data_IF_797159202592
#
_entry.id   IF_797159202592
#
_cell.length_a   1.000
_cell.length_b   1.000
_cell.length_c   1.000
_cell.angle_alpha   90.00
_cell.angle_beta   90.00
_cell.angle_gamma   90.00
#
_symmetry.space_group_name_H-M   'P 1'
#
loop_
_entity.id
_entity.type
_entity.pdbx_description
1 polymer ?
#
# COMPACT_ATOMS: atom_id res chain seq x y z
N UNK A 1 -55.33 -24.71 27.60
CA UNK A 1 -54.43 -24.17 26.62
C UNK A 1 -53.02 -24.83 27.63
N UNK A 2 -52.92 -26.21 26.95
CA UNK A 2 -51.98 -26.66 27.42
C UNK A 2 -50.37 -26.49 26.52
N UNK A 3 -49.18 -25.96 27.10
CA UNK A 3 -48.37 -25.82 26.34
C UNK A 3 -47.28 -27.17 26.35
N UNK A 4 -46.59 -27.67 25.09
CA UNK A 4 -46.44 -29.07 24.72
C UNK A 4 -44.63 -28.69 24.89
N UNK A 5 -44.08 -29.24 25.47
CA UNK A 5 -42.73 -29.13 25.99
C UNK A 5 -41.55 -29.64 25.45
N UNK A 6 -41.54 -30.32 24.03
CA UNK A 6 -40.69 -30.81 23.71
C UNK A 6 -39.81 -30.71 21.92
N UNK A 7 -38.80 -29.47 22.60
CA UNK A 7 -38.28 -29.20 20.99
C UNK A 7 -36.76 -30.39 21.65
N UNK A 8 -36.74 -31.32 21.12
CA UNK A 8 -35.46 -32.46 20.73
C UNK A 8 -34.58 -31.37 20.11
N UNK A 9 -33.36 -30.92 20.79
CA UNK A 9 -32.23 -30.56 20.63
C UNK A 9 -31.53 -31.50 20.15
N UNK A 10 -31.46 -31.62 18.70
CA UNK A 10 -30.28 -32.72 17.73
C UNK A 10 -28.93 -32.11 18.66
N UNK A 11 -28.10 -32.91 18.96
CA UNK A 11 -26.83 -32.93 19.19
C UNK A 11 -25.74 -32.71 18.44
N UNK A 12 -25.41 -31.21 17.78
CA UNK A 12 -24.47 -31.70 16.87
C UNK A 12 -23.29 -32.09 17.54
N UNK A 13 -22.44 -32.99 16.23
CA UNK A 13 -21.38 -33.79 16.40
C UNK A 13 -20.33 -32.99 17.33
N UNK A 14 -19.83 -33.15 18.38
CA UNK A 14 -18.74 -32.48 18.80
C UNK A 14 -17.66 -32.99 18.15
N UNK A 15 -16.95 -31.97 16.90
CA UNK A 15 -15.83 -32.38 16.10
C UNK A 15 -14.54 -32.51 16.77
N UNK A 16 -14.40 -33.59 17.16
CA UNK A 16 -12.92 -33.65 18.05
C UNK A 16 -11.93 -32.96 17.17
N UNK A 17 -11.28 -32.54 18.05
CA UNK A 17 -9.94 -31.59 17.55
C UNK A 17 -8.77 -32.65 16.36
N UNK A 18 -9.06 -32.31 15.10
CA UNK A 18 -7.90 -32.76 14.54
C UNK A 18 -6.15 -32.21 14.84
N UNK A 19 -5.51 -33.63 15.49
CA UNK A 19 -4.10 -33.32 15.84
C UNK A 19 -3.90 -32.68 14.75
N UNK A 20 -3.30 -31.43 14.69
CA UNK A 20 -2.49 -31.19 13.05
C UNK A 20 -1.23 -31.25 13.77
N UNK A 21 -0.93 -31.97 13.15
CA UNK A 21 1.11 -32.70 13.25
C UNK A 21 1.80 -31.09 13.07
N UNK A 22 2.61 -30.73 13.82
CA UNK A 22 3.25 -29.38 13.80
C UNK A 22 4.39 -29.90 12.49
N UNK A 23 3.59 -29.69 11.33
CA UNK A 23 4.18 -29.87 10.08
C UNK A 23 5.84 -28.97 10.79
N UNK A 24 6.91 -28.91 10.48
CA UNK A 24 8.06 -27.78 10.61
C UNK A 24 7.85 -26.83 9.22
N UNK A 25 7.20 -25.46 9.71
CA UNK A 25 7.48 -24.63 8.41
C UNK A 25 8.37 -23.87 8.15
N UNK A 26 9.41 -24.22 7.46
CA UNK A 26 10.54 -23.80 6.73
C UNK A 26 10.51 -22.73 6.81
N UNK A 27 10.88 -21.54 6.95
CA UNK A 27 10.84 -20.07 6.61
C UNK A 27 10.83 -19.72 5.15
N UNK A 28 10.26 -19.09 4.20
CA UNK A 28 10.35 -18.97 2.93
C UNK A 28 11.88 -18.01 2.83
N UNK A 29 12.66 -18.67 1.72
CA UNK A 29 13.83 -17.86 1.62
C UNK A 29 14.04 -17.29 0.07
N UNK A 30 13.40 -15.88 0.18
CA UNK A 30 13.24 -15.13 -1.09
C UNK A 30 13.90 -15.46 -1.96
N UNK A 31 15.67 -14.85 -1.42
CA UNK A 31 16.86 -15.21 -1.95
C UNK A 31 17.06 -15.89 -2.48
N UNK A 32 16.69 -17.53 -1.73
CA UNK A 32 16.97 -18.87 -2.63
C UNK A 32 16.27 -18.67 -4.25
N UNK A 33 15.40 -18.10 -4.09
CA UNK A 33 14.96 -18.04 -5.72
C UNK A 33 15.62 -17.58 -6.79
N UNK A 34 15.74 -18.03 -7.63
CA UNK A 34 16.01 -17.08 -9.07
C UNK A 34 15.58 -15.82 -9.16
N UNK A 35 16.89 -14.59 -9.85
CA UNK A 35 15.86 -13.89 -9.91
C UNK A 35 15.02 -13.46 -10.89
N UNK A 36 14.83 -14.04 -11.82
CA UNK A 36 13.12 -13.98 -12.70
C UNK A 36 11.90 -14.15 -11.72
N UNK A 37 12.08 -15.17 -11.22
CA UNK A 37 10.76 -15.83 -10.52
C UNK A 37 10.90 -14.66 -9.06
N UNK A 38 11.98 -14.14 -8.50
CA UNK A 38 11.82 -12.97 -7.24
C UNK A 38 11.12 -11.47 -8.78
N UNK A 39 11.39 -11.69 -9.77
CA UNK A 39 11.00 -10.33 -10.48
C UNK A 39 9.08 -10.91 -11.11
N UNK A 40 8.87 -11.59 -11.18
CA UNK A 40 7.67 -12.38 -11.11
C UNK A 40 6.89 -11.81 -10.17
N UNK A 41 7.38 -12.18 -8.78
CA UNK A 41 7.13 -11.98 -7.32
C UNK A 41 6.55 -10.43 -6.88
N UNK A 42 7.53 -9.81 -7.98
CA UNK A 42 7.49 -8.12 -8.02
C UNK A 42 6.31 -7.62 -9.16
N UNK A 43 6.02 -8.47 -10.12
CA UNK A 43 5.04 -7.92 -10.88
C UNK A 43 3.76 -7.93 -10.79
N UNK A 44 3.07 -9.00 -9.23
CA UNK A 44 2.23 -9.55 -8.52
C UNK A 44 2.24 -8.21 -7.40
N UNK A 45 2.54 -7.28 -7.29
CA UNK A 45 2.50 -6.27 -6.32
C UNK A 45 1.61 -5.59 -7.24
N UNK A 46 0.32 -4.74 -6.24
CA UNK A 46 -0.27 -4.41 -7.31
C UNK A 46 -0.30 -2.89 -6.71
N UNK A 47 0.63 -2.47 -6.03
CA UNK A 47 0.24 -0.97 -5.59
C UNK A 47 1.57 -0.35 -5.76
N UNK A 48 2.52 0.98 -5.82
CA UNK A 48 3.60 1.39 -5.86
C UNK A 48 4.10 1.58 -4.62
N UNK A 49 3.65 2.00 -3.59
CA UNK A 49 3.84 2.10 -2.26
C UNK A 49 4.60 1.20 -1.64
N UNK A 50 3.79 -0.43 -2.34
CA UNK A 50 4.36 -1.86 -1.97
C UNK A 50 5.25 -2.39 -2.32
N UNK A 51 5.40 -1.61 -3.85
CA UNK A 51 7.27 -1.87 -3.81
C UNK A 51 8.47 -0.98 -3.46
N UNK A 52 7.95 0.22 -3.33
CA UNK A 52 8.69 1.30 -2.16
C UNK A 52 8.46 0.40 -0.84
N UNK A 53 7.71 -0.08 -0.14
CA UNK A 53 8.07 -1.01 1.23
C UNK A 53 8.81 -2.30 0.90
N UNK A 54 9.19 -2.76 -0.14
CA UNK A 54 9.72 -3.90 -0.72
C UNK A 54 10.90 -3.60 -1.29
N UNK A 55 11.11 -2.34 -1.57
CA UNK A 55 12.64 -1.29 -1.80
C UNK A 55 13.14 -1.37 -0.47
N UNK A 56 12.63 -1.22 0.12
CA UNK A 56 13.12 -1.16 1.62
C UNK A 56 13.91 -2.22 2.55
N UNK A 57 13.34 -3.08 2.22
CA UNK A 57 13.52 -4.51 2.60
C UNK A 57 14.92 -4.97 3.17
N UNK A 58 15.98 -4.64 1.49
CA UNK A 58 17.33 -5.07 1.56
C UNK A 58 17.88 -4.03 0.57
N UNK A 59 19.55 -3.84 0.45
CA UNK A 59 19.89 -3.55 -0.92
C UNK A 59 19.69 -4.31 -2.56
N UNK A 60 19.53 -5.56 -2.43
CA UNK A 60 19.51 -6.40 -2.87
C UNK A 60 18.22 -6.40 -3.61
N UNK A 61 16.92 -5.71 -3.21
CA UNK A 61 15.88 -5.40 -3.30
C UNK A 61 15.50 -4.33 -4.10
N UNK A 62 16.35 -3.39 -3.19
CA UNK A 62 15.77 -2.22 -3.75
C UNK A 62 16.94 -1.91 -5.60
N UNK A 63 18.21 -2.49 -5.56
CA UNK A 63 18.88 -2.73 -6.66
C UNK A 63 17.54 -3.50 -7.98
N UNK A 64 16.76 -4.34 -7.29
CA UNK A 64 16.19 -5.54 -8.82
C UNK A 64 15.01 -4.29 -9.34
N UNK A 65 14.36 -3.96 -8.39
CA UNK A 65 13.16 -2.77 -8.28
C UNK A 65 13.46 -1.34 -8.96
N UNK A 66 14.36 -0.72 -8.75
CA UNK A 66 14.97 0.80 -8.73
C UNK A 66 15.73 0.63 -10.22
N UNK A 67 15.94 -1.16 -10.78
CA UNK A 67 17.18 -1.26 -12.12
C UNK A 67 15.92 -1.57 -13.16
N UNK A 68 14.36 -1.69 -12.35
CA UNK A 68 14.07 -2.21 -13.75
C UNK A 68 12.72 -1.16 -13.93
N UNK A 69 12.43 -0.46 -14.73
CA UNK A 69 11.42 0.74 -15.42
C UNK A 69 9.96 -0.06 -15.29
N UNK A 70 10.23 -1.35 -16.06
CA UNK A 70 9.46 -2.18 -16.26
C UNK A 70 8.17 -2.41 -15.34
N UNK A 71 8.83 -3.01 -14.03
CA UNK A 71 7.90 -2.71 -12.87
C UNK A 71 7.05 -2.02 -12.67
N UNK A 72 7.22 -0.77 -12.96
CA UNK A 72 6.79 0.26 -12.75
C UNK A 72 6.62 1.24 -13.95
N UNK A 73 6.50 0.87 -15.32
CA UNK A 73 6.26 1.43 -16.04
C UNK A 73 4.97 1.83 -16.46
N UNK A 74 4.16 0.69 -16.10
CA UNK A 74 2.46 1.43 -16.42
C UNK A 74 2.41 2.64 -15.77
N UNK A 75 3.08 2.83 -14.85
CA UNK A 75 3.07 4.61 -13.99
C UNK A 75 4.02 5.58 -15.15
N UNK A 76 5.17 5.09 -15.19
CA UNK A 76 5.86 6.18 -16.28
C UNK A 76 5.79 6.84 -17.60
N UNK A 77 5.13 6.89 -18.16
CA UNK A 77 4.30 7.29 -19.03
C UNK A 77 3.92 8.24 -19.22
N UNK A 78 3.03 8.94 -17.70
CA UNK A 78 2.38 9.79 -17.66
C UNK A 78 3.52 11.07 -18.02
N UNK A 79 3.16 12.28 -19.10
CA UNK A 79 4.13 13.31 -19.22
C UNK A 79 4.50 14.04 -18.53
N UNK A 80 3.75 14.63 -18.10
CA UNK A 80 4.13 15.66 -16.18
C UNK A 80 4.61 15.05 -15.55
N UNK A 81 4.90 13.73 -15.08
CA UNK A 81 5.60 13.01 -14.71
C UNK A 81 8.01 13.72 -15.17
N UNK A 82 8.10 13.24 -15.94
CA UNK A 82 9.18 13.49 -16.71
C UNK A 82 9.52 14.96 -16.42
N UNK A 83 8.69 15.76 -16.89
CA UNK A 83 8.95 17.37 -16.50
C UNK A 83 9.39 17.95 -15.34
N UNK A 84 8.70 17.18 -14.46
CA UNK A 84 9.20 17.64 -12.50
C UNK A 84 10.21 16.73 -12.10
N UNK A 85 10.77 15.61 -13.02
CA UNK A 85 11.70 14.73 -12.24
C UNK A 85 13.47 15.30 -12.55
N UNK A 86 12.98 16.06 -13.57
CA UNK A 86 14.67 16.39 -13.73
C UNK A 86 15.42 17.32 -13.36
N UNK A 87 14.89 17.99 -12.33
CA UNK A 87 14.68 18.59 -10.92
C UNK A 87 16.08 18.00 -9.48
N UNK A 88 15.57 16.68 -9.66
CA UNK A 88 16.03 16.33 -8.22
C UNK A 88 17.55 15.66 -8.53
N UNK A 89 17.95 16.23 -7.53
CA UNK A 89 19.93 16.60 -7.42
C UNK A 89 20.06 15.75 -6.12
N UNK A 90 21.65 15.13 -6.92
CA UNK A 90 22.20 13.85 -5.60
C UNK A 90 21.17 12.76 -5.76
N UNK A 91 20.42 11.65 -7.11
CA UNK A 91 20.51 10.79 -7.50
C UNK A 91 21.50 9.83 -6.42
N UNK A 92 21.14 8.56 -5.60
CA UNK A 92 21.44 7.52 -4.93
C UNK A 92 23.00 7.13 -5.50
N UNK A 93 23.82 7.00 -5.08
CA UNK A 93 25.15 6.87 -5.38
C UNK A 93 24.92 5.05 -5.17
N UNK A 94 24.13 4.43 -5.37
CA UNK A 94 24.11 2.66 -5.23
C UNK A 94 23.78 2.73 -6.54
N UNK A 95 22.87 2.89 -7.37
CA UNK A 95 22.54 3.02 -8.28
C UNK A 95 23.07 3.05 -9.73
N UNK A 96 23.58 2.26 -10.83
CA UNK A 96 24.30 2.83 -12.05
C UNK A 96 23.45 3.90 -12.73
N UNK A 97 23.91 4.62 -13.71
CA UNK A 97 23.67 5.79 -14.44
C UNK A 97 22.96 5.63 -14.97
N UNK A 98 21.55 6.91 -15.25
CA UNK A 98 20.39 6.67 -15.98
C UNK A 98 19.52 5.69 -15.50
N UNK A 99 19.73 4.97 -14.43
CA UNK A 99 18.51 4.65 -13.56
C UNK A 99 17.70 5.56 -12.19
N UNK A 100 16.23 5.40 -12.68
CA UNK A 100 15.93 5.92 -11.74
C UNK A 100 14.98 5.93 -10.39
N UNK A 101 15.42 5.65 -9.35
CA UNK A 101 14.87 5.56 -8.24
C UNK A 101 13.62 5.50 -7.92
N UNK A 102 12.12 4.35 -7.90
CA UNK A 102 10.90 4.63 -7.68
C UNK A 102 11.23 5.76 -5.80
N UNK A 103 10.68 6.78 -6.05
CA UNK A 103 10.55 7.92 -5.14
C UNK A 103 8.83 8.39 -4.66
N UNK A 104 9.19 9.33 -3.57
CA UNK A 104 7.70 9.36 -3.44
C UNK A 104 6.95 10.42 -4.44
N UNK A 105 7.70 11.83 -4.60
CA UNK A 105 7.10 12.29 -5.81
C UNK A 105 6.59 11.43 -7.25
N UNK A 106 7.16 10.12 -7.74
CA UNK A 106 6.63 9.32 -7.81
C UNK A 106 5.10 8.62 -7.87
N UNK A 107 5.39 8.07 -6.44
CA UNK A 107 4.31 7.42 -5.93
C UNK A 107 2.91 8.19 -5.84
N UNK A 108 3.09 9.73 -5.41
CA UNK A 108 2.45 10.38 -5.79
C UNK A 108 1.51 11.32 -6.90
N UNK A 109 1.89 10.58 -7.80
CA UNK A 109 1.69 11.30 -9.36
C UNK A 109 0.85 9.81 -9.91
N UNK A 110 1.33 8.74 -9.41
CA UNK A 110 1.37 7.14 -10.12
C UNK A 110 0.19 6.86 -9.95
N UNK A 111 0.53 6.51 -7.98
CA UNK A 111 -0.58 5.47 -7.50
C UNK A 111 -1.96 6.05 -7.63
N UNK A 112 -2.96 5.06 -8.44
CA UNK A 112 -4.28 5.56 -8.76
C UNK A 112 -4.97 3.86 -8.36
N UNK A 113 -5.11 3.70 -6.90
CA UNK A 113 -5.92 2.57 -6.19
C UNK A 113 -7.04 1.96 -6.98
N UNK A 114 -7.17 1.90 -7.95
CA UNK A 114 -8.05 1.41 -8.61
C UNK A 114 -8.50 0.45 -9.44
N UNK A 115 -8.11 -0.37 -8.37
CA UNK A 115 -8.43 -2.33 -8.74
C UNK A 115 -8.17 -2.97 -7.55
N UNK A 116 -7.34 -2.41 -6.08
CA UNK A 116 -7.29 -3.19 -4.96
C UNK A 116 -8.33 -3.73 -3.80
N UNK A 117 -8.60 -4.64 -3.13
CA UNK A 117 -9.85 -4.45 -2.33
C UNK A 117 -9.82 -3.50 -1.59
N UNK A 118 -10.72 -3.19 -1.21
CA UNK A 118 -10.75 -1.78 -0.37
C UNK A 118 -10.48 -2.13 1.17
N UNK A 119 -10.18 -3.08 1.58
CA UNK A 119 -9.69 -3.42 2.87
C UNK A 119 -8.17 -3.48 3.09
N UNK A 120 -7.34 -4.11 2.03
CA UNK A 120 -6.26 -3.63 2.08
C UNK A 120 -5.46 -2.45 2.05
N UNK A 121 -6.26 -1.75 1.41
CA UNK A 121 -5.89 -0.33 1.04
C UNK A 121 -5.75 0.56 2.30
N UNK A 122 -6.59 0.47 3.31
CA UNK A 122 -6.25 1.28 4.57
C UNK A 122 -5.23 0.72 5.37
N UNK A 123 -4.60 -0.41 5.13
CA UNK A 123 -3.48 -0.90 6.00
C UNK A 123 -2.44 -0.20 5.19
N UNK A 124 -2.54 -0.76 3.91
CA UNK A 124 -1.03 -0.13 3.08
C UNK A 124 -0.96 1.70 3.40
N UNK A 125 -2.10 2.42 3.35
CA UNK A 125 -2.20 3.88 3.65
C UNK A 125 -1.83 4.00 5.22
N UNK A 126 -2.39 3.50 6.25
CA UNK A 126 -1.67 3.35 7.65
C UNK A 126 -0.13 3.17 7.87
N UNK A 127 0.24 2.07 6.95
CA UNK A 127 1.53 1.45 7.36
C UNK A 127 2.87 3.02 6.42
N UNK A 128 2.14 3.32 5.28
CA UNK A 128 2.98 4.68 5.27
C UNK A 128 2.97 6.09 5.96
N UNK A 129 1.54 6.12 6.18
CA UNK A 129 1.25 7.36 7.56
C UNK A 129 2.65 6.92 8.99
N UNK A 130 2.71 5.65 9.06
CA UNK A 130 3.32 5.29 10.05
C UNK A 130 4.66 5.53 9.87
N UNK A 131 5.49 4.79 8.85
CA UNK A 131 6.85 5.14 7.95
C UNK A 131 7.35 6.49 7.86
N UNK A 132 6.38 7.12 6.75
CA UNK A 132 6.57 8.25 6.31
C UNK A 132 5.69 9.42 6.37
N UNK A 133 4.92 9.38 7.46
CA UNK A 133 4.19 10.52 7.60
C UNK A 133 4.64 10.98 9.11
N UNK A 134 5.25 10.77 10.06
CA UNK A 134 6.14 11.63 10.86
C UNK A 134 7.69 12.02 10.11
N UNK A 135 8.01 13.42 10.71
CA UNK A 135 9.26 13.51 10.70
C UNK A 135 9.45 14.34 9.37
N UNK A 136 8.97 15.31 9.35
CA UNK A 136 9.13 16.11 8.07
C UNK A 136 9.67 15.98 6.94
N UNK A 137 9.24 14.40 6.64
CA UNK A 137 8.46 14.37 4.97
C UNK A 137 7.43 14.81 4.68
N UNK A 138 7.57 15.47 4.04
CA UNK A 138 6.04 16.43 3.69
C UNK A 138 5.04 15.20 2.82
N UNK A 139 5.05 13.79 2.81
CA UNK A 139 4.36 13.00 2.53
C UNK A 139 2.76 12.80 3.27
N UNK A 140 1.89 12.30 3.07
CA UNK A 140 1.05 11.80 3.48
C UNK A 140 0.46 10.85 2.63
N UNK A 141 -0.21 9.93 2.92
CA UNK A 141 -0.95 8.65 1.98
C UNK A 141 -2.61 9.22 2.96
N UNK A 142 -3.53 9.58 2.11
CA UNK A 142 -5.04 9.65 2.37
C UNK A 142 -5.87 8.24 2.30
N UNK A 143 -6.09 8.19 3.70
CA UNK A 143 -7.02 7.25 4.29
C UNK A 143 -8.28 7.00 3.19
N UNK A 144 -8.93 7.83 2.37
CA UNK A 144 -10.20 8.09 1.99
C UNK A 144 -9.84 7.41 0.26
N UNK A 145 -8.77 8.32 -0.20
CA UNK A 145 -8.70 7.91 -1.66
C UNK A 145 -6.93 6.90 -2.06
N UNK A 146 -6.39 6.61 -0.97
CA UNK A 146 -5.23 5.60 -0.76
C UNK A 146 -4.11 6.27 -1.18
N UNK A 147 -4.04 7.59 -1.78
CA UNK A 147 -3.22 8.90 -2.63
C UNK A 147 -1.81 9.27 -1.80
N UNK A 148 -1.01 8.90 -1.99
CA UNK A 148 -0.03 9.95 -1.35
C UNK A 148 0.75 11.19 -1.95
N UNK A 149 0.04 12.41 -1.07
CA UNK A 149 -0.01 13.47 -1.22
C UNK A 149 0.82 14.38 -0.78
N UNK A 150 1.26 15.45 -1.00
CA UNK A 150 1.79 16.77 -0.11
C UNK A 150 1.16 17.33 1.17
N UNK A 151 1.74 16.86 2.02
CA UNK A 151 1.33 17.67 3.23
C UNK A 151 0.36 18.65 3.40
N UNK A 152 0.58 19.70 2.77
CA UNK A 152 -0.08 20.77 2.04
C UNK A 152 -1.04 20.54 2.48
N UNK A 153 -1.49 19.08 1.55
CA UNK A 153 -2.91 19.00 0.56
C UNK A 153 -3.54 18.41 1.58
N UNK A 154 -3.32 17.90 2.81
CA UNK A 154 -4.40 17.88 4.31
C UNK A 154 -5.17 19.08 4.95
N UNK A 155 -5.71 18.79 5.82
CA UNK A 155 -6.33 19.70 6.88
C UNK A 155 -5.67 19.74 8.03
N UNK A 156 -5.08 20.99 8.55
CA UNK A 156 -4.12 21.19 9.89
C UNK A 156 -4.43 20.58 10.73
N UNK A 157 -5.93 20.56 11.33
CA UNK A 157 -6.39 19.81 12.24
C UNK A 157 -5.86 18.25 12.41
N UNK A 158 -5.81 17.51 11.26
CA UNK A 158 -5.63 16.24 10.89
C UNK A 158 -4.22 15.78 10.99
N UNK A 159 -3.20 16.42 11.85
CA UNK A 159 -1.89 16.29 12.10
C UNK A 159 -2.29 14.61 13.32
N UNK A 160 -2.85 14.69 14.53
CA UNK A 160 -3.11 13.76 15.28
C UNK A 160 -2.80 12.37 14.96
N UNK A 161 -2.39 11.33 16.04
CA UNK A 161 -1.78 9.82 15.28
C UNK A 161 -3.64 9.47 15.53
N UNK A 162 -4.76 9.96 15.96
CA UNK A 162 -6.07 9.81 15.92
C UNK A 162 -7.23 9.74 15.19
N UNK A 163 -6.61 11.24 14.10
CA UNK A 163 -7.76 11.68 12.97
C UNK A 163 -7.05 11.60 12.06
N UNK A 164 -8.53 10.36 10.96
CA UNK A 164 -8.51 10.11 10.01
C UNK A 164 -7.48 11.18 9.22
N UNK A 165 -6.35 11.01 7.90
CA UNK A 165 -5.80 11.32 7.09
C UNK A 165 -6.36 11.63 6.06
N UNK A 166 -7.75 12.54 5.70
CA UNK A 166 -8.57 12.65 4.47
C UNK A 166 -7.78 13.91 4.01
N UNK A 167 -7.96 13.74 2.59
CA UNK A 167 -6.74 14.81 1.70
C UNK A 167 -8.19 16.17 1.22
N UNK A 168 -8.17 17.54 1.12
CA UNK A 168 -8.62 18.17 0.61
C UNK A 168 -9.17 17.59 -0.29
N UNK A 169 -9.37 17.17 -1.46
CA UNK A 169 -10.15 16.82 -2.23
C UNK A 169 -11.12 15.60 -1.92
N UNK A 170 -10.38 14.52 -1.24
CA UNK A 170 -11.63 13.65 -0.39
C UNK A 170 -13.00 14.31 0.09
N UNK A 171 -12.32 15.47 1.27
CA UNK A 171 -13.35 15.91 1.83
C UNK A 171 -13.63 17.06 1.13
N UNK A 172 -13.60 17.69 -0.02
CA UNK A 172 -14.94 18.54 -0.60
C UNK A 172 -15.45 17.66 -1.17
N UNK A 173 -14.93 16.12 -2.11
CA UNK A 173 -15.99 14.95 -2.57
C UNK A 173 -17.57 14.66 -1.70
N UNK A 174 -16.82 14.56 0.03
CA UNK A 174 -17.77 14.20 0.38
C UNK A 174 -18.82 14.87 0.94
N UNK A 175 -18.21 16.46 1.08
CA UNK A 175 -18.95 17.47 1.00
C UNK A 175 -19.98 17.26 0.14
N UNK A 176 -19.83 17.56 -1.57
CA UNK A 176 -20.76 17.36 -2.30
C UNK A 176 -21.80 16.06 -2.25
N UNK A 177 -21.24 14.75 -1.85
CA UNK A 177 -21.93 14.28 -1.52
C UNK A 177 -23.48 14.35 -0.44
N UNK A 178 -23.25 14.80 0.64
CA UNK A 178 -24.00 14.91 1.47
C UNK A 178 -25.19 16.48 1.16
N UNK A 179 -24.65 17.23 0.28
CA UNK A 179 -25.39 18.48 -0.24
C UNK A 179 -26.43 18.07 -1.37
N UNK A 180 -26.26 16.89 -2.12
CA UNK A 180 -27.14 16.18 -3.31
C UNK A 180 -28.03 15.03 -2.72
N UNK A 181 -27.89 15.16 -1.54
CA UNK A 181 -29.16 14.16 -0.67
C UNK A 181 -29.78 15.03 0.30
N UNK A 182 -30.31 16.40 -0.09
CA UNK A 182 -31.60 16.97 0.56
C UNK A 182 -32.01 17.76 -0.79
#
# INVERSE_FOLDING_TARGET
MTRNPNLNLTRIPRMTKRKIDAKTNKPFRLFALPLELRLEIYTHVHTTIQLLFLSHTSRTVYLEINTRPYLFASFLWHPNFLRHYHKTPELSRILPDGNIPLTLPMISYLDRFKYVRPYSEKIVADTFNRVYGYDWKDWLCCESCCRVKRKSLFYVWQYSRVAAKICRECAWGCARRLFKSQ
#
